data_IF_089651209674
#
_entry.id   IF_089651209674
#
_cell.length_a   1.000
_cell.length_b   1.000
_cell.length_c   1.000
_cell.angle_alpha   90.00
_cell.angle_beta   90.00
_cell.angle_gamma   90.00
#
_symmetry.space_group_name_H-M   'P 1'
#
loop_
_entity.id
_entity.type
_entity.pdbx_description
1 polymer ?
#
# COMPACT_ATOMS: atom_id res chain seq x y z
N UNK A 1 -17.81 2.70 -7.46
CA UNK A 1 -18.33 1.53 -6.66
C UNK A 1 -17.00 0.98 -5.23
N UNK A 2 -17.84 0.72 -3.73
CA UNK A 2 -16.97 0.37 -2.88
C UNK A 2 -16.03 -0.63 -3.28
N UNK A 3 -14.92 -0.54 -2.41
CA UNK A 3 -13.75 -1.67 -2.66
C UNK A 3 -14.25 -2.53 -1.30
N UNK A 4 -14.26 -3.60 -2.23
CA UNK A 4 -15.10 -4.85 -1.67
C UNK A 4 -13.76 -6.12 -0.84
N UNK A 5 -12.44 -5.48 -1.05
CA UNK A 5 -11.58 -5.97 -0.23
C UNK A 5 -10.23 -5.07 -0.19
N UNK A 6 -8.88 -5.38 0.44
CA UNK A 6 -7.93 -4.79 0.76
C UNK A 6 -6.63 -6.10 1.02
N UNK A 7 -6.26 -6.65 0.33
CA UNK A 7 -5.00 -7.32 0.43
C UNK A 7 -4.10 -6.94 0.82
N UNK A 8 -3.17 -7.60 1.09
CA UNK A 8 -1.48 -7.44 2.21
C UNK A 8 -0.95 -7.96 2.48
N UNK A 9 0.54 -8.28 1.81
CA UNK A 9 1.31 -9.11 2.04
C UNK A 9 2.76 -8.72 2.45
N UNK A 10 3.19 -9.07 3.74
CA UNK A 10 4.62 -8.62 3.56
C UNK A 10 6.00 -9.43 3.57
N UNK A 11 6.74 -9.07 2.47
CA UNK A 11 7.77 -9.73 2.72
C UNK A 11 8.99 -8.95 3.71
N UNK A 12 9.31 -9.36 4.41
CA UNK A 12 10.51 -9.15 5.26
C UNK A 12 12.05 -9.00 5.02
N UNK A 13 11.73 -9.81 3.96
CA UNK A 13 13.06 -9.86 3.50
C UNK A 13 14.24 -8.47 2.86
N UNK A 14 12.91 -8.56 2.23
CA UNK A 14 13.00 -6.71 1.02
C UNK A 14 12.50 -6.22 1.76
N UNK A 15 11.86 -6.16 2.60
CA UNK A 15 10.97 -4.74 3.20
C UNK A 15 10.11 -3.87 2.61
N UNK A 16 9.48 -5.39 1.60
CA UNK A 16 8.86 -4.76 0.67
C UNK A 16 7.04 -4.97 1.24
N UNK A 17 6.59 -4.36 1.15
CA UNK A 17 4.82 -5.24 0.95
C UNK A 17 3.78 -4.89 -0.86
N UNK A 18 3.55 -5.88 -0.80
CA UNK A 18 2.65 -6.18 -1.89
C UNK A 18 1.04 -5.86 -1.48
N UNK A 19 0.58 -4.80 -1.96
CA UNK A 19 -1.05 -4.35 -1.93
C UNK A 19 -1.86 -4.99 -3.28
N UNK A 20 -3.09 -5.51 -3.16
CA UNK A 20 -4.21 -5.07 -3.96
C UNK A 20 -5.30 -4.37 -2.95
N UNK A 21 -5.86 -3.35 -3.91
CA UNK A 21 -6.54 -2.03 -3.49
C UNK A 21 -6.05 -0.91 -3.04
N UNK A 22 -4.49 -0.99 -2.82
CA UNK A 22 -4.13 0.39 -2.87
C UNK A 22 -3.43 0.95 -3.89
N UNK A 23 -3.83 2.04 -4.37
CA UNK A 23 -3.14 3.04 -5.40
C UNK A 23 -2.11 3.68 -5.28
N UNK A 24 -1.44 4.24 -6.09
CA UNK A 24 -0.64 5.50 -6.43
C UNK A 24 -1.55 6.49 -5.52
N UNK A 25 -2.75 7.53 -5.65
CA UNK A 25 -3.41 8.06 -5.29
C UNK A 25 -3.22 7.82 -3.31
N UNK A 26 -3.53 6.37 -2.87
CA UNK A 26 -3.42 6.43 -1.63
C UNK A 26 -2.34 6.69 -1.16
N UNK A 27 -1.40 6.35 -1.77
CA UNK A 27 0.32 6.49 -1.22
C UNK A 27 0.50 8.00 -1.07
N UNK A 28 -0.25 8.77 -2.21
CA UNK A 28 -0.02 10.31 -1.89
C UNK A 28 -0.62 11.05 -0.97
N UNK A 29 -2.16 10.31 -0.75
CA UNK A 29 -2.82 10.94 0.02
C UNK A 29 -2.46 10.28 1.65
N UNK A 30 -1.93 9.33 1.74
CA UNK A 30 -2.15 9.18 3.21
C UNK A 30 -0.54 8.63 3.68
N UNK A 31 0.51 8.97 3.31
CA UNK A 31 2.28 8.54 3.11
C UNK A 31 2.81 10.41 4.00
N UNK A 32 3.51 9.93 5.32
CA UNK A 32 3.47 10.82 6.27
C UNK A 32 4.67 11.42 5.92
N UNK A 33 6.05 10.35 5.14
CA UNK A 33 7.12 11.09 4.49
C UNK A 33 7.16 11.27 2.94
N UNK A 34 7.20 12.41 2.71
CA UNK A 34 6.57 12.27 1.25
C UNK A 34 8.09 12.76 0.55
N UNK A 35 8.12 11.99 -0.58
CA UNK A 35 9.43 12.29 -1.28
C UNK A 35 9.80 13.55 -2.05
N UNK A 36 10.88 14.46 -1.78
CA UNK A 36 10.91 15.23 -2.47
C UNK A 36 11.55 15.72 -3.99
N UNK A 37 12.62 14.29 -4.20
CA UNK A 37 12.78 13.76 -5.48
C UNK A 37 12.42 12.78 -5.77
N UNK A 38 12.33 12.43 -7.35
CA UNK A 38 11.85 11.07 -7.92
C UNK A 38 13.09 10.70 -8.81
N UNK A 39 13.12 9.58 -9.24
CA UNK A 39 14.14 8.99 -9.76
C UNK A 39 13.26 8.11 -10.99
N UNK A 40 12.94 8.39 -12.08
CA UNK A 40 11.71 7.65 -12.64
C UNK A 40 12.26 6.46 -13.34
N UNK A 41 11.48 4.98 -12.96
CA UNK A 41 12.45 3.74 -13.58
C UNK A 41 11.69 3.67 -14.55
N UNK A 42 10.24 3.85 -15.40
CA UNK A 42 9.81 3.50 -16.15
C UNK A 42 10.53 4.07 -17.78
N UNK A 43 11.16 3.63 -18.89
CA UNK A 43 11.65 4.53 -20.04
C UNK A 43 10.92 5.17 -20.64
N UNK A 44 9.48 4.52 -20.95
CA UNK A 44 8.62 5.40 -21.46
C UNK A 44 8.02 6.70 -20.81
N UNK A 45 8.55 6.83 -19.78
CA UNK A 45 8.26 8.09 -18.99
C UNK A 45 8.71 9.33 -19.91
N UNK A 46 7.58 10.47 -19.91
CA UNK A 46 7.98 11.56 -20.57
C UNK A 46 7.85 12.83 -19.49
N UNK A 47 7.51 12.69 -18.38
CA UNK A 47 7.35 13.60 -17.40
C UNK A 47 9.15 13.93 -16.87
N UNK A 48 9.10 15.07 -16.08
CA UNK A 48 10.21 15.54 -15.40
C UNK A 48 11.47 15.94 -16.66
N UNK A 49 12.73 16.23 -16.02
CA UNK A 49 14.28 16.57 -17.05
C UNK A 49 14.93 14.82 -16.97
N UNK A 50 15.16 15.03 -18.36
CA UNK A 50 16.19 14.15 -18.56
C UNK A 50 17.72 14.29 -17.50
N UNK A 51 18.23 13.43 -16.82
CA UNK A 51 19.43 12.98 -16.21
C UNK A 51 20.31 12.24 -16.61
N UNK A 52 21.38 13.12 -17.53
CA UNK A 52 22.60 12.53 -18.37
C UNK A 52 23.26 11.44 -18.09
N UNK A 53 23.51 11.97 -16.76
CA UNK A 53 24.80 10.56 -15.85
C UNK A 53 23.96 9.15 -15.45
N UNK A 54 22.48 8.98 -15.64
CA UNK A 54 21.98 7.97 -14.79
C UNK A 54 20.99 7.54 -16.26
N UNK A 55 21.08 8.69 -17.40
CA UNK A 55 19.66 8.18 -18.55
C UNK A 55 18.35 7.53 -18.02
N UNK A 56 18.42 8.19 -16.61
CA UNK A 56 16.81 8.41 -16.33
C UNK A 56 16.22 10.01 -16.06
N UNK A 57 15.15 9.75 -16.23
CA UNK A 57 14.28 11.02 -15.67
C UNK A 57 13.91 11.26 -14.18
N UNK A 58 14.20 12.78 -13.95
CA UNK A 58 13.89 12.87 -12.63
C UNK A 58 12.87 14.09 -12.55
N UNK A 59 12.12 14.30 -11.24
CA UNK A 59 11.28 14.95 -10.72
C UNK A 59 12.08 15.73 -9.51
N UNK A 60 12.19 17.24 -9.75
CA UNK A 60 13.23 17.62 -8.36
C UNK A 60 12.22 19.00 -7.92
N UNK A 61 11.87 18.52 -6.37
CA UNK A 61 11.32 19.96 -5.11
C UNK A 61 9.78 18.80 -5.37
N UNK A 62 9.55 19.14 -3.25
CA UNK A 62 8.22 18.69 -3.73
C UNK A 62 6.93 19.32 -4.28
N UNK A 63 7.17 20.75 -4.18
CA UNK A 63 5.88 21.15 -5.12
C UNK A 63 6.14 20.30 -6.78
N UNK A 64 7.18 19.85 -7.36
CA UNK A 64 7.03 18.88 -8.69
C UNK A 64 6.74 18.15 -8.64
N UNK A 65 6.94 17.06 -7.45
CA UNK A 65 6.33 16.14 -6.95
C UNK A 65 4.72 15.78 -6.96
N UNK A 66 4.52 16.77 -5.85
CA UNK A 66 2.76 16.94 -5.77
C UNK A 66 2.38 17.29 -6.96
N UNK A 67 3.21 18.09 -7.93
CA UNK A 67 2.29 18.00 -9.04
C UNK A 67 2.22 16.70 -10.17
N UNK A 68 3.21 16.19 -10.23
CA UNK A 68 3.81 14.76 -11.00
C UNK A 68 2.41 13.95 -10.03
N UNK A 69 2.53 13.74 -9.01
CA UNK A 69 1.26 12.95 -8.66
C UNK A 69 -0.14 13.44 -9.07
N UNK A 70 -0.33 14.54 -8.98
CA UNK A 70 -1.52 14.73 -9.52
C UNK A 70 -1.90 14.21 -10.81
N UNK A 71 -1.08 14.88 -11.51
CA UNK A 71 -1.24 14.92 -13.41
C UNK A 71 -1.65 12.82 -13.04
N UNK A 72 -0.52 12.07 -12.43
CA UNK A 72 -0.43 10.56 -12.77
C UNK A 72 -1.97 10.27 -12.19
N UNK A 73 -2.44 10.63 -11.26
CA UNK A 73 -3.83 10.55 -11.06
C UNK A 73 -5.04 10.72 -12.10
N UNK A 74 -5.22 12.25 -12.36
CA UNK A 74 -6.36 12.45 -13.56
C UNK A 74 -5.72 11.58 -15.20
N UNK A 75 -4.37 11.02 -15.17
CA UNK A 75 -4.43 10.00 -16.65
C UNK A 75 -4.94 8.73 -16.07
N UNK A 76 -5.17 9.01 -15.03
CA UNK A 76 -5.22 7.33 -14.81
C UNK A 76 -3.84 5.95 -15.33
N UNK A 77 -3.02 6.81 -15.28
CA UNK A 77 -1.78 6.10 -16.18
C UNK A 77 -1.21 5.01 -15.19
N UNK A 78 -0.92 3.67 -15.62
CA UNK A 78 -1.00 2.48 -15.40
C UNK A 78 1.12 2.19 -15.85
N UNK A 79 1.29 1.51 -14.03
CA UNK A 79 2.46 1.11 -14.26
C UNK A 79 3.77 2.46 -14.07
N UNK A 80 3.34 3.27 -13.09
CA UNK A 80 4.01 3.87 -12.28
C UNK A 80 5.57 3.46 -11.72
N UNK A 81 6.34 3.67 -12.04
CA UNK A 81 7.89 3.33 -11.25
C UNK A 81 8.16 4.18 -11.38
N UNK A 82 9.37 4.18 -9.92
CA UNK A 82 9.99 5.25 -9.32
C UNK A 82 10.81 5.39 -8.11
N UNK A 83 11.97 5.61 -7.55
CA UNK A 83 12.53 5.60 -6.31
C UNK A 83 12.44 7.14 -5.95
N UNK A 84 12.51 7.21 -4.79
CA UNK A 84 12.60 8.83 -4.21
C UNK A 84 14.20 8.59 -4.10
N UNK A 85 14.84 9.91 -4.36
CA UNK A 85 16.00 10.26 -3.36
C UNK A 85 16.32 11.59 -2.87
N UNK A 86 17.63 11.79 -2.18
CA UNK A 86 17.58 13.01 -1.02
C UNK A 86 18.22 14.52 -1.66
N UNK A 87 19.26 14.00 -2.43
CA UNK A 87 19.79 15.55 -2.97
C UNK A 87 20.44 15.10 -4.67
N UNK A 88 20.43 16.56 -5.55
CA UNK A 88 20.45 15.84 -7.03
C UNK A 88 21.90 15.79 -7.03
N UNK A 89 22.66 15.50 -6.46
CA UNK A 89 24.50 15.79 -6.24
C UNK A 89 24.61 14.27 -6.29
N UNK A 90 23.82 13.46 -5.29
CA UNK A 90 23.89 11.84 -5.24
C UNK A 90 23.78 11.17 -6.49
N UNK A 91 22.93 11.40 -7.48
CA UNK A 91 23.11 11.19 -8.58
C UNK A 91 24.19 10.91 -9.62
N UNK A 92 25.00 11.92 -9.67
CA UNK A 92 26.08 12.25 -10.28
C UNK A 92 27.13 10.70 -9.47
N UNK A 93 27.08 10.78 -8.00
CA UNK A 93 27.63 9.76 -7.66
C UNK A 93 27.71 8.48 -7.83
N UNK A 94 26.49 7.69 -8.44
CA UNK A 94 26.02 6.72 -8.81
C UNK A 94 26.94 5.94 -9.89
N UNK A 95 27.38 4.63 -9.61
CA UNK A 95 28.00 3.97 -10.29
C UNK A 95 27.52 3.07 -11.60
N UNK A 96 28.33 2.77 -12.81
CA UNK A 96 28.15 1.97 -13.60
C UNK A 96 27.55 0.62 -13.46
N UNK A 97 27.27 0.41 -12.06
CA UNK A 97 26.91 -1.17 -11.79
C UNK A 97 25.48 -0.35 -10.61
N UNK A 98 25.53 0.48 -10.22
CA UNK A 98 24.02 0.87 -9.55
C UNK A 98 23.34 1.70 -10.63
N UNK A 99 23.52 2.45 -11.88
CA UNK A 99 23.07 2.22 -12.62
C UNK A 99 22.26 1.43 -13.30
N UNK A 100 23.00 0.23 -13.35
CA UNK A 100 22.49 -0.61 -13.91
C UNK A 100 21.84 -1.28 -13.04
N UNK A 101 21.42 -1.79 -12.19
CA UNK A 101 20.80 -2.27 -10.61
C UNK A 101 19.68 -1.47 -11.02
N UNK A 102 19.55 -0.04 -11.04
CA UNK A 102 17.96 0.59 -11.30
C UNK A 102 17.39 0.37 -12.16
N UNK A 103 18.38 -0.16 -13.66
CA UNK A 103 17.73 -0.82 -14.93
C UNK A 103 17.33 -1.63 -14.65
N UNK A 104 17.80 -2.25 -13.80
CA UNK A 104 17.05 -4.26 -13.87
C UNK A 104 16.00 -3.61 -12.77
N UNK A 105 15.88 -2.79 -11.66
CA UNK A 105 15.02 -2.90 -11.24
C UNK A 105 13.80 -2.48 -11.44
N UNK A 106 13.93 -1.30 -12.43
CA UNK A 106 12.44 -0.72 -13.25
C UNK A 106 12.36 -2.18 -13.81
N UNK A 107 12.73 -2.64 -14.53
CA UNK A 107 11.93 -3.86 -15.57
C UNK A 107 11.66 -5.28 -14.83
N UNK A 108 11.76 -5.06 -13.24
CA UNK A 108 11.57 -6.10 -12.85
C UNK A 108 11.66 -7.48 -12.67
N UNK A 109 12.91 -7.68 -13.24
CA UNK A 109 13.55 -8.62 -13.95
C UNK A 109 14.80 -9.52 -13.29
N UNK A 110 14.76 -8.77 -12.21
CA UNK A 110 15.73 -9.43 -11.00
C UNK A 110 15.32 -8.92 -9.53
N UNK A 111 15.80 -10.35 -8.69
CA UNK A 111 15.62 -10.20 -7.20
C UNK A 111 17.14 -9.22 -6.47
N UNK A 112 17.31 -8.02 -7.38
CA UNK A 112 17.73 -7.25 -6.34
C UNK A 112 17.79 -7.51 -4.75
N UNK A 113 19.41 -7.14 -4.52
CA UNK A 113 19.30 -7.92 -2.89
C UNK A 113 18.71 -6.80 -2.10
N UNK A 114 18.71 -5.50 -2.69
CA UNK A 114 18.11 -4.28 -2.02
C UNK A 114 17.81 -2.96 -2.48
N UNK A 115 16.44 -2.88 -2.91
CA UNK A 115 15.88 -1.69 -3.46
C UNK A 115 16.52 -0.25 -2.49
N UNK A 116 17.32 -0.32 -1.75
CA UNK A 116 17.87 0.95 -1.01
C UNK A 116 19.53 1.33 -1.59
N UNK A 117 19.83 2.19 -1.78
CA UNK A 117 20.75 2.33 -2.68
C UNK A 117 21.38 3.96 -1.39
N UNK A 118 22.82 3.39 -0.99
CA UNK A 118 23.10 4.30 0.04
C UNK A 118 23.03 5.64 -0.31
N UNK A 119 23.79 5.55 -1.97
CA UNK A 119 24.09 7.29 -2.06
C UNK A 119 22.62 7.82 -2.41
N UNK A 120 21.93 7.31 -2.94
CA UNK A 120 19.99 7.65 -2.99
C UNK A 120 19.64 7.95 -1.69
N UNK A 121 19.80 8.04 -0.81
CA UNK A 121 19.32 7.71 0.27
C UNK A 121 18.24 7.75 0.29
N UNK A 122 17.18 6.72 -0.42
CA UNK A 122 15.92 6.92 -0.22
C UNK A 122 15.08 6.10 0.48
N UNK A 123 14.13 6.45 0.93
CA UNK A 123 13.37 5.93 1.86
C UNK A 123 12.06 4.83 1.10
N UNK A 124 11.38 5.46 -0.06
CA UNK A 124 10.66 4.38 -0.61
C UNK A 124 11.45 3.82 -2.18
N UNK A 125 10.62 2.41 -2.79
CA UNK A 125 10.63 2.50 -4.40
C UNK A 125 9.30 1.81 -4.25
N UNK A 126 8.83 2.75 -5.41
CA UNK A 126 7.52 2.48 -5.92
C UNK A 126 7.27 1.75 -7.53
N UNK A 127 6.48 0.42 -7.11
CA UNK A 127 5.86 0.17 -8.44
C UNK A 127 4.10 -0.04 -8.43
N UNK A 128 3.85 0.26 -9.49
CA UNK A 128 2.89 -0.50 -10.05
C UNK A 128 2.07 -1.23 -10.82
N UNK A 129 2.01 -2.78 -10.35
CA UNK A 129 2.00 -3.94 -11.43
C UNK A 129 1.21 -4.10 -12.18
N UNK A 130 -0.62 -3.43 -11.63
CA UNK A 130 -1.40 -2.87 -12.65
C UNK A 130 -2.26 -1.95 -11.24
N UNK A 131 -3.31 -1.51 -12.02
CA UNK A 131 -4.22 -0.21 -11.54
C UNK A 131 -4.66 -0.74 -9.85
N UNK A 132 -4.28 -1.77 -9.71
CA UNK A 132 -5.12 -1.80 -8.00
C UNK A 132 -4.08 -2.63 -7.45
N UNK A 133 -2.55 -3.10 -8.32
CA UNK A 133 -1.88 -3.79 -7.17
C UNK A 133 -0.77 -3.08 -7.06
N UNK A 134 0.13 -2.81 -5.96
CA UNK A 134 0.99 -1.77 -6.10
C UNK A 134 2.39 -2.93 -5.17
N UNK A 135 3.24 -3.04 -5.53
CA UNK A 135 4.51 -3.36 -5.21
C UNK A 135 5.31 -1.96 -3.94
N UNK A 136 5.61 -1.73 -3.00
CA UNK A 136 6.09 -1.01 -2.36
C UNK A 136 7.03 -1.31 -1.31
N UNK A 137 8.87 -0.56 -1.39
CA UNK A 137 9.43 -0.85 -0.45
C UNK A 137 9.46 0.09 0.56
N UNK A 138 10.04 -0.18 1.74
CA UNK A 138 9.81 0.89 2.66
C UNK A 138 11.40 1.09 3.91
N UNK A 139 11.96 1.96 3.60
CA UNK A 139 13.02 1.72 4.32
C UNK A 139 12.23 2.08 5.97
N UNK A 140 11.35 2.41 6.26
CA UNK A 140 11.07 2.30 7.54
C UNK A 140 9.82 2.10 7.51
N UNK A 141 9.16 0.32 7.54
CA UNK A 141 8.01 0.12 7.75
C UNK A 141 6.58 1.29 8.69
N UNK A 142 6.91 1.45 9.55
CA UNK A 142 6.32 2.16 10.11
C UNK A 142 5.44 3.40 9.10
N UNK A 143 5.95 3.68 8.36
CA UNK A 143 5.37 4.39 6.72
C UNK A 143 4.16 3.71 6.40
N UNK A 144 4.07 2.14 6.13
CA UNK A 144 3.23 1.35 5.58
C UNK A 144 2.55 1.40 6.60
N UNK A 145 1.97 0.90 7.81
CA UNK A 145 1.09 0.79 9.08
C UNK A 145 0.44 1.91 8.83
N UNK A 146 1.28 3.09 9.06
CA UNK A 146 0.12 4.46 9.07
C UNK A 146 -0.82 4.93 7.83
N UNK A 147 -0.08 4.24 6.51
CA UNK A 147 -0.73 4.24 5.52
C UNK A 147 -1.98 3.34 5.50
N UNK A 148 -1.82 2.00 5.55
CA UNK A 148 -2.81 1.13 6.33
C UNK A 148 -3.48 1.67 6.87
N UNK A 149 -3.58 1.92 7.80
CA UNK A 149 -4.52 2.06 9.17
C UNK A 149 -5.60 3.35 8.45
N UNK A 150 -4.85 4.38 7.78
CA UNK A 150 -5.62 5.61 7.18
C UNK A 150 -6.78 4.82 6.10
N UNK A 151 -6.08 3.91 5.10
CA UNK A 151 -6.99 3.17 4.72
C UNK A 151 -8.12 2.28 4.63
N UNK A 152 -7.89 1.93 5.71
CA UNK A 152 -8.70 1.10 6.60
C UNK A 152 -9.97 2.18 7.15
N UNK A 153 -10.05 2.77 8.39
CA UNK A 153 -10.46 3.80 8.30
C UNK A 153 -11.57 4.12 7.41
N UNK A 154 -11.16 4.81 6.34
CA UNK A 154 -11.74 5.47 5.16
C UNK A 154 -12.47 4.29 4.31
N UNK A 155 -12.35 3.42 3.84
CA UNK A 155 -12.93 1.96 3.57
C UNK A 155 -14.35 1.91 4.43
N UNK A 156 -13.76 1.63 5.78
CA UNK A 156 -15.14 1.62 6.95
C UNK A 156 -15.87 3.10 6.59
N UNK A 157 -15.26 4.10 6.75
CA UNK A 157 -16.10 5.14 6.69
C UNK A 157 -17.01 5.53 5.42
N UNK A 158 -16.62 4.89 4.37
CA UNK A 158 -17.49 4.82 3.36
C UNK A 158 -18.32 3.90 2.83
N UNK A 159 -18.22 2.65 4.21
CA UNK A 159 -19.19 1.25 4.32
C UNK A 159 -20.42 1.86 4.72
N UNK A 160 -19.58 2.40 5.99
CA UNK A 160 -20.71 3.12 7.46
C UNK A 160 -21.87 4.33 6.54
N UNK A 161 -21.12 4.90 5.82
CA UNK A 161 -22.34 6.32 5.33
C UNK A 161 -23.09 5.66 4.28
N UNK A 162 -22.17 4.80 3.17
CA UNK A 162 -23.02 4.09 2.37
C UNK A 162 -22.33 5.23 1.36
N UNK A 163 -23.31 4.62 -0.02
CA UNK A 163 -23.63 5.93 -1.28
C UNK A 163 -24.30 6.95 -0.28
N UNK A 164 -23.86 8.42 -1.44
CA UNK A 164 -24.14 9.66 -0.97
C UNK A 164 -25.81 9.51 -1.55
N UNK A 165 -26.61 9.97 -0.84
CA UNK A 165 -27.97 10.65 -1.68
C UNK A 165 -28.41 11.64 -1.51
N UNK A 166 -28.88 12.11 -2.64
CA UNK A 166 -28.96 13.90 -3.28
C UNK A 166 -29.96 14.01 -2.47
N UNK A 167 -31.15 13.23 -1.70
CA UNK A 167 -32.20 13.89 -1.28
C UNK A 167 -32.02 13.60 0.22
N UNK A 168 -30.97 12.89 1.10
CA UNK A 168 -30.76 13.06 2.70
C UNK A 168 -29.29 13.75 3.03
N UNK A 169 -29.61 14.76 3.33
CA UNK A 169 -28.35 14.98 4.30
C UNK A 169 -28.34 13.92 5.65
N UNK A 170 -27.55 13.17 5.63
CA UNK A 170 -27.05 12.27 6.59
C UNK A 170 -25.53 13.16 7.20
N UNK A 171 -25.58 13.07 8.40
CA UNK A 171 -24.67 13.16 9.17
C UNK A 171 -23.20 12.47 9.39
N UNK A 172 -22.14 12.79 8.12
CA UNK A 172 -21.76 11.88 7.88
C UNK A 172 -20.73 11.12 9.18
N UNK A 173 -20.41 10.04 9.68
CA UNK A 173 -19.74 9.48 10.49
C UNK A 173 -18.38 9.23 10.18
N UNK A 174 -17.49 10.14 10.70
CA UNK A 174 -16.10 10.15 10.45
C UNK A 174 -15.42 9.10 11.45
N UNK A 175 -14.68 7.92 11.10
CA UNK A 175 -14.45 6.55 11.62
C UNK A 175 -12.84 7.06 12.13
N UNK A 176 -12.10 7.22 13.07
CA UNK A 176 -11.06 7.51 13.70
C UNK A 176 -10.14 6.46 12.87
N UNK A 177 -8.43 6.56 12.71
CA UNK A 177 -7.62 6.02 12.44
C UNK A 177 -7.55 4.80 13.22
N UNK A 178 -7.28 3.62 12.28
CA UNK A 178 -7.17 2.12 13.29
C UNK A 178 -5.83 2.72 14.19
N UNK A 179 -5.77 2.37 15.22
CA UNK A 179 -4.20 2.17 16.23
C UNK A 179 -2.96 1.52 15.24
N UNK A 180 -1.83 1.93 15.36
CA UNK A 180 -0.65 1.30 14.70
C UNK A 180 -0.65 -0.04 15.66
N UNK A 181 -0.43 0.21 16.47
CA UNK A 181 -0.26 -1.11 17.13
C UNK A 181 -1.38 -2.30 16.93
N UNK A 182 -2.45 -2.03 16.94
CA UNK A 182 -3.41 -3.03 16.21
C UNK A 182 -2.96 -3.43 14.77
N UNK A 183 -2.38 -2.41 14.19
CA UNK A 183 -1.58 -2.78 12.41
C UNK A 183 -0.38 -3.36 12.50
N UNK A 184 0.47 -3.14 13.54
CA UNK A 184 1.45 -3.68 13.53
C UNK A 184 1.48 -5.41 14.64
N UNK A 185 0.36 -5.38 15.46
CA UNK A 185 -0.11 -6.58 15.61
C UNK A 185 -0.21 -8.15 14.96
N UNK A 186 -0.27 -7.29 13.46
CA UNK A 186 -0.91 -8.06 12.30
C UNK A 186 0.59 -8.73 11.15
N UNK A 187 1.43 -7.93 11.56
CA UNK A 187 2.80 -8.14 10.83
C UNK A 187 3.26 -9.54 10.84
N UNK A 188 3.14 -10.70 11.36
CA UNK A 188 3.86 -11.87 11.10
C UNK A 188 2.50 -12.55 10.40
N UNK A 189 1.06 -11.98 10.65
CA UNK A 189 0.58 -12.66 9.49
C UNK A 189 0.13 -12.25 8.34
N UNK A 190 0.65 -10.63 8.10
CA UNK A 190 1.07 -10.39 6.93
C UNK A 190 1.86 -10.79 5.61
N UNK A 191 3.10 -11.99 7.00
CA UNK A 191 3.65 -12.24 5.64
C UNK A 191 3.10 -13.67 4.78
N UNK A 192 2.25 -14.48 5.66
CA UNK A 192 1.12 -15.21 5.02
C UNK A 192 0.19 -14.71 3.26
N UNK A 193 0.29 -12.81 3.82
CA UNK A 193 -1.20 -12.59 3.21
C UNK A 193 -1.93 -12.93 3.59
N UNK A 194 -2.81 -11.71 3.80
CA UNK A 194 -4.24 -11.34 4.54
C UNK A 194 -4.87 -10.26 3.49
N UNK A 195 -6.33 -10.46 3.95
CA UNK A 195 -7.46 -10.05 3.06
C UNK A 195 -7.73 -9.39 4.12
N UNK A 196 -8.35 -7.76 4.46
CA UNK A 196 -9.77 -7.60 5.05
C UNK A 196 -10.60 -7.47 4.23
N UNK A 197 -11.61 -7.99 4.35
CA UNK A 197 -12.72 -8.48 3.56
C UNK A 197 -14.16 -7.26 3.52
N UNK A 198 -13.98 -6.18 3.18
CA UNK A 198 -15.24 -5.23 3.23
C UNK A 198 -16.32 -5.81 2.39
N UNK A 199 -16.30 -6.71 1.76
CA UNK A 199 -18.13 -7.57 1.21
C UNK A 199 -18.70 -7.90 2.16
N UNK A 200 -17.90 -8.83 3.31
CA UNK A 200 -18.16 -9.70 4.61
C UNK A 200 -19.21 -8.79 5.79
N UNK A 201 -18.66 -7.69 5.68
CA UNK A 201 -18.74 -6.66 6.82
C UNK A 201 -20.18 -6.46 7.28
N UNK A 202 -20.21 -6.60 8.41
CA UNK A 202 -21.35 -6.43 9.40
C UNK A 202 -21.41 -5.46 10.01
N UNK A 203 -22.52 -5.25 10.55
CA UNK A 203 -22.92 -4.20 12.00
C UNK A 203 -24.13 -5.07 12.83
N UNK A 204 -23.17 -5.05 14.01
CA UNK A 204 -24.35 -5.70 15.10
C UNK A 204 -23.57 -5.05 16.39
N UNK A 205 -24.98 -4.63 17.39
CA UNK A 205 -25.15 -3.93 18.03
C UNK A 205 -24.20 -2.34 18.16
N UNK A 206 -24.06 -1.49 17.11
CA UNK A 206 -23.18 -0.59 17.29
C UNK A 206 -21.87 -0.86 16.81
N UNK A 207 -21.42 -1.78 16.54
CA UNK A 207 -20.37 -2.75 15.92
C UNK A 207 -20.22 -2.82 14.86
N UNK A 208 -19.05 -1.92 14.01
CA UNK A 208 -18.64 -2.58 12.40
C UNK A 208 -17.69 -3.98 12.39
N UNK A 209 -17.31 -4.58 11.95
CA UNK A 209 -17.00 -6.00 12.06
C UNK A 209 -16.46 -6.28 10.61
N UNK A 210 -14.80 -5.83 10.23
CA UNK A 210 -14.54 -6.00 9.16
C UNK A 210 -13.52 -7.95 9.01
N UNK A 211 -13.87 -8.87 8.90
CA UNK A 211 -13.31 -10.04 8.58
C UNK A 211 -11.90 -10.01 8.28
N UNK A 212 -10.80 -10.71 8.87
CA UNK A 212 -9.31 -10.34 8.08
C UNK A 212 -9.24 -12.23 7.68
N UNK A 213 -9.59 -12.47 6.79
CA UNK A 213 -8.41 -13.77 6.04
C UNK A 213 -7.02 -14.07 5.48
N UNK A 214 -6.94 -15.57 5.68
CA UNK A 214 -5.35 -15.71 5.34
C UNK A 214 -5.78 -16.39 3.57
N UNK A 215 -4.97 -15.73 2.86
CA UNK A 215 -4.78 -16.30 1.51
C UNK A 215 -3.64 -16.75 1.23
N UNK A 216 -4.23 -18.52 0.43
CA UNK A 216 -3.26 -19.36 0.56
C UNK A 216 -2.19 -19.28 -0.48
N UNK A 217 -2.78 -18.36 -1.29
CA UNK A 217 -1.94 -18.63 -2.60
C UNK A 217 -1.92 -17.31 -3.42
N UNK A 218 -1.01 -16.80 -4.34
CA UNK A 218 -0.41 -15.64 -4.83
C UNK A 218 -1.56 -14.98 -5.30
N UNK A 219 -1.47 -13.71 -5.60
CA UNK A 219 -2.19 -12.28 -6.23
C UNK A 219 -3.26 -12.82 -6.99
N UNK A 220 -2.86 -14.00 -8.28
CA UNK A 220 -3.76 -14.49 -8.65
C UNK A 220 -4.84 -14.37 -8.75
N UNK A 221 -5.24 -15.48 -7.43
CA UNK A 221 -6.60 -16.02 -6.89
C UNK A 221 -7.17 -15.32 -6.31
N UNK A 222 -6.88 -14.45 -5.60
CA UNK A 222 -7.56 -13.14 -4.64
C UNK A 222 -8.69 -12.44 -5.40
N UNK A 223 -8.37 -12.31 -6.90
CA UNK A 223 -9.59 -11.83 -7.87
C UNK A 223 -10.77 -12.81 -7.82
N UNK A 224 -10.44 -14.30 -7.85
CA UNK A 224 -12.02 -15.31 -7.91
C UNK A 224 -11.57 -15.98 -6.14
N UNK A 225 -11.20 -15.40 -5.29
CA UNK A 225 -11.16 -15.83 -4.20
C UNK A 225 -12.50 -16.11 -3.45
N UNK A 226 -12.83 -17.20 -3.18
CA UNK A 226 -14.65 -17.24 -2.17
C UNK A 226 -13.83 -17.72 -0.91
N UNK A 227 -13.71 -16.43 0.16
CA UNK A 227 -13.01 -16.33 1.67
C UNK A 227 -14.61 -17.11 2.25
N UNK A 228 -12.99 -18.79 2.60
CA UNK A 228 -13.98 -19.43 3.60
C UNK A 228 -14.21 -19.14 4.73
N UNK A 229 -15.06 -19.55 5.60
CA UNK A 229 -14.71 -19.31 6.90
C UNK A 229 -13.24 -19.96 7.48
N UNK A 230 -13.19 -21.13 7.58
CA UNK A 230 -12.05 -21.55 7.75
C UNK A 230 -10.96 -21.38 7.69
N UNK A 231 -10.17 -20.07 6.90
CA UNK A 231 -9.47 -18.99 6.29
C UNK A 231 -9.40 -18.16 7.14
N UNK A 232 -10.54 -17.53 8.32
CA UNK A 232 -10.80 -16.37 8.68
C UNK A 232 -9.80 -16.67 9.79
N UNK A 233 -9.13 -15.63 10.07
CA UNK A 233 -7.91 -15.23 11.35
C UNK A 233 -8.31 -14.82 12.24
N UNK A 234 -9.25 -13.81 12.35
CA UNK A 234 -9.66 -13.04 13.01
C UNK A 234 -10.79 -12.13 12.34
N UNK A 235 -10.87 -10.62 13.25
CA UNK A 235 -11.95 -9.34 13.02
C UNK A 235 -11.26 -8.32 13.41
N UNK A 236 -11.27 -7.38 12.97
CA UNK A 236 -11.22 -6.09 12.88
C UNK A 236 -12.62 -5.12 13.53
N UNK A 237 -12.57 -4.82 14.51
CA UNK A 237 -13.74 -4.34 15.04
C UNK A 237 -13.72 -3.01 15.59
N UNK A 238 -14.93 -1.58 15.22
CA UNK A 238 -14.95 -0.62 15.47
C UNK A 238 -16.54 -0.49 16.19
N UNK A 239 -15.80 -0.12 17.30
CA UNK A 239 -17.09 0.60 18.02
C UNK A 239 -17.55 1.65 18.31
N UNK A 240 -18.67 2.01 17.79
CA UNK A 240 -18.84 3.36 18.00
C UNK A 240 -19.34 4.07 18.89
N UNK A 241 -20.05 2.90 20.26
CA UNK A 241 -20.46 3.61 21.24
C UNK A 241 -18.99 3.79 22.15
N UNK A 242 -18.30 3.12 21.68
CA UNK A 242 -16.65 3.48 22.51
C UNK A 242 -15.96 4.40 21.91
N UNK A 243 -16.04 4.76 20.18
CA UNK A 243 -15.12 5.45 19.71
C UNK A 243 -14.18 5.09 19.23
N UNK A 244 -13.77 3.24 19.22
CA UNK A 244 -12.59 2.94 19.52
C UNK A 244 -12.28 1.27 18.59
N UNK A 245 -11.07 1.19 17.82
CA UNK A 245 -10.95 -0.01 17.43
C UNK A 245 -10.12 -0.97 18.30
N UNK A 246 -11.18 -2.40 18.07
CA UNK A 246 -10.30 -3.77 18.75
C UNK A 246 -9.83 -4.69 17.66
N UNK A 247 -9.29 -5.84 17.73
CA UNK A 247 -9.24 -7.21 17.19
C UNK A 247 -8.82 -7.95 17.99
N UNK A 248 -9.84 -8.89 17.42
CA UNK A 248 -10.08 -10.23 18.16
C UNK A 248 -9.20 -11.29 16.84
N UNK A 249 -8.77 -12.28 17.76
CA UNK A 249 -7.60 -13.18 16.58
C UNK A 249 -9.07 -14.42 16.64
N UNK A 250 -8.78 -15.10 16.01
CA UNK A 250 -9.03 -16.28 15.95
C UNK A 250 -7.76 -17.81 16.31
N UNK A 251 -7.93 -18.36 17.26
CA UNK A 251 -6.65 -19.27 17.78
C UNK A 251 -6.24 -20.31 16.44
N UNK A 252 -5.04 -20.01 15.97
CA UNK A 252 -4.58 -20.92 14.56
C UNK A 252 -4.16 -21.77 14.73
N UNK A 253 -4.22 -22.66 16.07
CA UNK A 253 -3.65 -23.88 15.99
C UNK A 253 -4.52 -24.91 16.07
N UNK A 254 -5.79 -24.81 15.55
CA UNK A 254 -6.41 -25.99 14.58
C UNK A 254 -6.32 -26.16 13.34
N UNK A 255 -5.22 -25.47 12.75
CA UNK A 255 -5.69 -25.14 11.26
C UNK A 255 -4.25 -25.84 10.60
N UNK A 256 -3.22 -25.46 11.45
CA UNK A 256 -1.70 -26.02 10.84
C UNK A 256 -1.64 -27.56 11.62
N UNK A 257 -2.47 -28.00 12.48
CA UNK A 257 -1.88 -29.78 12.50
C UNK A 257 -3.06 -30.47 11.89
N UNK A 258 -4.08 -29.83 11.08
CA UNK A 258 -4.58 -31.07 10.25
C UNK A 258 -4.07 -31.57 8.72
N UNK A 259 -3.29 -31.21 8.64
CA UNK A 259 -2.61 -31.60 7.11
C UNK A 259 -1.20 -32.78 7.18
#
# INVERSE_FOLDING_TARGET
MLQDYLYVHFDGISNSILTKGMTHSDFNRYTTNRPENLLLLNPYEREGEYEPHTGFRVIRGSDNVEQYFFLMESRAVSELKWIDFKDYDVLQRLTPNEISELLYFGHMKNQLRSPFFYQLQNSFAFFELTKKTTKIYYRNIEDFYGMLSKKISCLTTQQVNGKPSLFKRRQLQLIPEVPNDIIKSLKETMQEGIVFNFSQTSWVNEEYIVPIHVVEDNLRKVENYHFKQEYKIGTLIYSKAAGVWRIEKEEFESILLSQ
#
